data_IF_925891479051
#
_entry.id   IF_925891479051
#
_cell.length_a   1.000
_cell.length_b   1.000
_cell.length_c   1.000
_cell.angle_alpha   90.00
_cell.angle_beta   90.00
_cell.angle_gamma   90.00
#
_symmetry.space_group_name_H-M   'P 1'
#
loop_
_entity.id
_entity.type
_entity.pdbx_description
1 polymer ?
#
# COMPACT_ATOMS: atom_id res chain seq x y z
N UNK A 1 -21.72 24.55 -11.93
CA UNK A 1 -20.49 25.61 -11.38
C UNK A 1 -19.67 24.47 -9.97
N UNK A 2 -18.45 25.25 -9.93
CA UNK A 2 -17.99 24.12 -9.25
C UNK A 2 -17.85 24.58 -7.87
N UNK A 3 -17.89 24.49 -6.53
CA UNK A 3 -18.29 25.20 -5.56
C UNK A 3 -16.90 25.89 -5.40
N UNK A 4 -16.35 26.98 -4.44
CA UNK A 4 -15.69 27.31 -3.77
C UNK A 4 -15.20 26.44 -3.02
N UNK A 5 -13.63 26.22 -2.62
CA UNK A 5 -13.02 25.38 -1.46
C UNK A 5 -13.23 26.44 -0.15
N UNK A 6 -13.85 27.76 0.26
CA UNK A 6 -14.31 28.48 0.79
C UNK A 6 -15.99 28.10 1.68
N UNK A 7 -16.84 27.75 0.50
CA UNK A 7 -17.98 27.75 0.69
C UNK A 7 -18.36 25.93 0.58
N UNK A 8 -17.31 25.43 0.50
CA UNK A 8 -17.53 24.09 0.67
C UNK A 8 -17.32 24.06 2.42
N UNK A 9 -15.66 24.44 2.99
CA UNK A 9 -15.22 24.03 3.95
C UNK A 9 -16.29 25.30 5.40
N UNK A 10 -17.20 26.33 4.82
CA UNK A 10 -17.76 26.86 5.81
C UNK A 10 -19.28 26.27 6.05
N UNK A 11 -19.79 25.71 5.13
CA UNK A 11 -21.05 24.71 5.30
C UNK A 11 -21.13 23.25 5.92
N UNK A 12 -19.40 22.51 5.67
CA UNK A 12 -19.41 21.08 6.44
C UNK A 12 -18.86 21.14 7.41
N UNK A 13 -17.42 21.91 7.26
CA UNK A 13 -16.26 21.91 8.25
C UNK A 13 -16.85 22.50 9.79
N UNK A 14 -16.10 21.66 11.07
CA UNK A 14 -17.00 22.11 12.02
C UNK A 14 -15.79 23.94 12.15
N UNK A 15 -14.42 23.58 12.06
CA UNK A 15 -13.65 24.59 12.11
C UNK A 15 -13.06 24.86 10.45
N UNK A 16 -13.59 25.96 9.75
CA UNK A 16 -13.53 26.11 8.28
C UNK A 16 -12.05 26.81 7.88
N UNK A 17 -12.18 28.02 8.82
CA UNK A 17 -10.39 28.93 8.86
C UNK A 17 -9.44 27.89 9.38
N UNK A 18 -9.68 26.90 9.78
CA UNK A 18 -7.75 26.11 10.32
C UNK A 18 -8.05 24.99 9.14
N UNK A 19 -9.06 24.58 8.68
CA UNK A 19 -8.96 23.22 7.78
C UNK A 19 -8.61 24.45 6.13
N UNK A 20 -9.23 25.15 6.14
CA UNK A 20 -8.62 26.26 4.47
C UNK A 20 -7.44 26.50 4.82
N UNK A 21 -6.86 27.21 6.12
CA UNK A 21 -5.24 27.27 6.16
C UNK A 21 -4.19 26.06 6.10
N UNK A 22 -4.86 25.11 6.53
CA UNK A 22 -4.08 24.31 6.33
C UNK A 22 -4.04 23.36 5.02
N UNK A 23 -4.97 23.15 4.21
CA UNK A 23 -5.81 22.45 2.92
C UNK A 23 -4.15 23.59 2.04
N UNK A 24 -4.17 25.39 2.20
CA UNK A 24 -3.86 26.28 1.15
C UNK A 24 -2.18 26.08 1.73
N UNK A 25 -1.65 25.90 2.65
CA UNK A 25 -0.27 26.04 3.06
C UNK A 25 0.57 24.07 2.41
N UNK A 26 -0.65 23.44 2.18
CA UNK A 26 -0.41 21.97 1.58
C UNK A 26 -0.51 21.96 0.50
N UNK A 27 -1.03 22.89 -0.15
CA UNK A 27 -1.00 22.69 -1.87
C UNK A 27 -0.18 23.95 -2.35
N UNK A 28 0.34 24.93 -1.75
CA UNK A 28 1.35 25.82 -2.05
C UNK A 28 2.63 24.87 -1.94
N UNK A 29 2.87 24.74 -0.80
CA UNK A 29 4.05 23.55 -0.84
C UNK A 29 4.23 22.29 -1.86
N UNK A 30 3.18 21.39 -2.19
CA UNK A 30 3.33 20.48 -2.92
C UNK A 30 1.71 20.86 -4.13
N UNK A 31 2.54 21.31 -5.47
CA UNK A 31 1.90 21.89 -6.87
C UNK A 31 1.06 20.35 -7.16
N UNK A 32 1.43 19.36 -7.28
CA UNK A 32 1.07 18.09 -7.93
C UNK A 32 -0.30 17.79 -6.79
N UNK A 33 -0.94 17.97 -6.07
CA UNK A 33 -1.80 18.12 -5.32
C UNK A 33 -2.86 19.02 -5.50
N UNK A 34 -4.15 18.68 -5.95
CA UNK A 34 -5.12 19.26 -5.98
C UNK A 34 -6.82 18.93 -4.86
N UNK A 35 -7.08 20.07 -4.61
CA UNK A 35 -8.56 19.68 -3.54
C UNK A 35 -9.56 19.31 -4.53
N UNK A 36 -10.50 18.58 -4.21
CA UNK A 36 -12.06 17.60 -4.67
C UNK A 36 -12.69 17.79 -3.60
N UNK A 37 -14.03 17.82 -3.66
CA UNK A 37 -15.24 17.22 -3.04
C UNK A 37 -16.16 16.57 -3.32
N UNK A 38 -15.83 15.14 -2.98
CA UNK A 38 -16.39 14.01 -2.91
C UNK A 38 -16.79 13.43 -1.79
N UNK A 39 -17.68 12.19 -2.28
CA UNK A 39 -18.22 11.19 -1.59
C UNK A 39 -17.58 10.09 -0.85
N UNK A 40 -17.44 10.07 0.37
CA UNK A 40 -16.20 9.34 0.94
C UNK A 40 -17.80 8.39 1.67
N UNK A 41 -17.40 6.68 0.72
CA UNK A 41 -17.87 6.05 1.99
C UNK A 41 -17.25 5.13 2.80
N UNK A 42 -17.61 4.90 4.08
CA UNK A 42 -16.78 4.22 5.28
C UNK A 42 -17.52 2.95 4.80
N UNK A 43 -16.64 2.04 5.80
CA UNK A 43 -16.53 0.93 6.04
C UNK A 43 -17.95 0.12 6.67
N UNK A 44 -18.69 1.00 7.18
CA UNK A 44 -20.05 0.16 7.49
C UNK A 44 -20.35 0.87 6.70
N UNK A 45 -20.56 1.40 5.39
CA UNK A 45 -21.80 1.56 4.20
C UNK A 45 -22.19 3.35 4.20
N UNK A 46 -21.98 3.68 5.31
CA UNK A 46 -22.22 5.46 5.92
C UNK A 46 -21.77 6.26 4.96
N UNK A 47 -22.28 7.06 4.40
CA UNK A 47 -21.31 8.26 3.24
C UNK A 47 -21.39 9.51 3.81
N UNK A 48 -20.31 10.52 3.62
CA UNK A 48 -20.27 11.52 3.71
C UNK A 48 -19.51 12.68 2.90
N UNK A 49 -19.63 13.74 2.12
CA UNK A 49 -19.17 14.14 1.22
C UNK A 49 -18.49 15.00 2.09
N UNK A 50 -16.66 14.90 1.50
CA UNK A 50 -15.64 15.36 2.25
C UNK A 50 -14.79 16.04 1.20
N UNK A 51 -13.79 16.70 2.24
CA UNK A 51 -12.83 17.21 0.96
C UNK A 51 -11.80 16.47 0.97
N UNK A 52 -10.59 16.34 0.22
CA UNK A 52 -9.84 15.48 -0.69
C UNK A 52 -8.95 16.03 -1.39
N UNK A 53 -7.34 15.71 -0.93
CA UNK A 53 -6.57 16.34 -1.37
C UNK A 53 -5.81 14.79 -2.14
N UNK A 54 -5.99 15.12 -3.44
CA UNK A 54 -5.55 14.02 -4.72
C UNK A 54 -4.30 14.55 -5.30
N UNK A 55 -3.38 13.73 -5.71
CA UNK A 55 -2.21 13.86 -6.69
C UNK A 55 -1.34 13.31 -6.23
N UNK A 56 -0.05 13.69 -6.59
CA UNK A 56 1.39 12.78 -6.17
C UNK A 56 2.41 13.71 -5.55
N UNK A 57 2.95 12.44 -4.40
CA UNK A 57 3.88 13.38 -3.96
C UNK A 57 5.57 13.07 -4.13
N UNK A 58 6.51 13.48 -4.39
CA UNK A 58 7.49 13.07 -4.83
C UNK A 58 8.52 12.17 -4.07
N UNK A 59 8.74 11.23 -4.05
CA UNK A 59 10.18 10.73 -3.00
C UNK A 59 11.41 10.29 -3.66
N UNK A 60 12.27 9.89 -2.85
CA UNK A 60 13.39 9.32 -3.62
C UNK A 60 13.53 7.97 -2.89
N UNK A 61 13.87 7.03 -3.64
CA UNK A 61 14.25 5.69 -3.30
C UNK A 61 15.29 5.13 -4.26
N UNK A 62 16.22 4.61 -3.64
CA UNK A 62 17.57 4.17 -3.98
C UNK A 62 18.48 5.22 -4.93
N UNK A 63 18.21 6.34 -4.75
CA UNK A 63 18.54 7.66 -5.88
C UNK A 63 17.79 8.00 -6.92
N UNK A 64 17.02 6.96 -6.98
CA UNK A 64 16.03 7.45 -7.87
C UNK A 64 14.57 8.11 -7.64
N UNK A 65 14.18 9.16 -8.55
CA UNK A 65 13.13 10.22 -7.90
C UNK A 65 11.83 9.04 -8.86
N UNK A 66 10.77 9.10 -7.70
CA UNK A 66 9.26 8.94 -8.09
C UNK A 66 8.27 9.75 -7.49
N UNK A 67 7.34 9.26 -8.34
CA UNK A 67 5.98 10.30 -7.53
C UNK A 67 4.53 9.05 -7.21
N UNK A 68 4.60 8.85 -6.40
CA UNK A 68 3.52 8.51 -5.41
C UNK A 68 2.28 9.32 -5.57
N UNK A 69 1.29 8.63 -6.10
CA UNK A 69 -0.06 8.69 -6.42
C UNK A 69 -0.56 8.21 -5.24
N UNK A 70 -1.18 9.46 -4.28
CA UNK A 70 -1.91 9.64 -2.91
C UNK A 70 -3.58 10.10 -3.00
N UNK A 71 -4.17 10.00 -1.79
CA UNK A 71 -5.86 10.95 -1.78
C UNK A 71 -5.65 10.62 -0.38
N UNK A 72 -5.68 11.87 0.20
CA UNK A 72 -5.94 12.54 1.60
C UNK A 72 -7.44 13.18 2.09
N UNK A 73 -8.10 12.48 2.77
CA UNK A 73 -9.49 12.69 3.26
C UNK A 73 -9.64 13.44 4.28
N UNK A 74 -10.04 14.71 4.42
CA UNK A 74 -10.18 15.13 5.69
C UNK A 74 -11.33 15.12 6.06
N UNK A 75 -11.40 14.80 7.27
CA UNK A 75 -12.87 14.48 7.86
C UNK A 75 -13.03 16.17 8.64
N UNK A 76 -14.78 16.17 8.42
CA UNK A 76 -15.24 17.89 8.94
C UNK A 76 -15.10 18.17 9.95
N UNK A 77 -14.51 17.20 10.87
CA UNK A 77 -13.72 17.69 12.29
C UNK A 77 -12.53 17.88 12.49
N UNK A 78 -11.98 18.20 11.15
CA UNK A 78 -10.42 18.58 10.76
C UNK A 78 -10.17 20.05 11.88
N UNK A 79 -9.05 20.02 12.42
CA UNK A 79 -8.24 19.16 12.46
C UNK A 79 -8.39 18.34 13.86
N UNK A 80 -9.49 18.16 14.72
CA UNK A 80 -9.46 17.40 15.80
C UNK A 80 -9.30 16.38 15.08
N UNK A 81 -9.37 15.48 14.46
CA UNK A 81 -9.28 14.24 14.03
C UNK A 81 -8.19 13.96 12.73
N UNK A 82 -7.56 12.80 12.62
CA UNK A 82 -6.13 12.66 11.94
C UNK A 82 -7.18 12.59 10.48
N UNK A 83 -6.42 12.86 9.71
CA UNK A 83 -7.23 12.60 8.23
C UNK A 83 -6.81 10.90 8.05
N UNK A 84 -8.17 11.00 6.43
CA UNK A 84 -7.38 9.63 6.15
C UNK A 84 -6.74 9.05 4.91
N UNK A 85 -5.94 8.37 5.11
CA UNK A 85 -5.09 8.47 4.15
C UNK A 85 -4.90 7.30 3.23
N UNK A 86 -4.74 7.34 1.81
CA UNK A 86 -5.02 6.11 0.78
C UNK A 86 -3.52 6.44 -0.37
N UNK A 87 -3.37 5.58 -0.55
CA UNK A 87 -2.58 5.44 -1.78
C UNK A 87 -3.34 5.01 -3.17
N UNK A 88 -3.54 5.51 -3.82
CA UNK A 88 -4.21 5.27 -5.24
C UNK A 88 -3.82 5.28 -6.74
N UNK A 89 -3.54 3.56 -7.24
CA UNK A 89 -2.29 3.43 -7.57
C UNK A 89 -2.65 3.84 -8.83
N UNK A 90 -2.16 4.01 -10.21
CA UNK A 90 -2.53 3.91 -11.66
C UNK A 90 -2.75 2.30 -11.39
N UNK A 91 -3.46 2.01 -13.40
CA UNK A 91 -3.89 0.72 -13.77
C UNK A 91 -2.47 0.20 -14.17
N UNK A 92 -1.40 0.70 -14.38
CA UNK A 92 -0.06 0.41 -14.43
C UNK A 92 0.87 -0.17 -13.02
N UNK A 93 0.02 -0.13 -11.85
CA UNK A 93 0.90 -0.17 -10.63
C UNK A 93 0.17 -0.96 -9.66
N UNK A 94 0.74 -1.49 -8.87
CA UNK A 94 0.20 -2.37 -7.90
C UNK A 94 0.56 -2.26 -6.24
N UNK A 95 -0.15 -2.22 -5.20
CA UNK A 95 -0.02 -1.96 -4.07
C UNK A 95 1.04 -2.91 -3.64
N UNK A 96 1.86 -2.52 -2.80
CA UNK A 96 3.51 -2.97 -1.92
C UNK A 96 2.37 -3.09 -0.60
N UNK A 97 1.84 -3.96 -0.15
CA UNK A 97 1.71 -4.09 1.43
C UNK A 97 2.65 -4.20 2.34
N UNK A 98 2.78 -3.20 3.22
CA UNK A 98 3.95 -2.99 4.04
C UNK A 98 3.16 -2.65 5.90
N UNK A 99 4.35 -1.90 6.75
CA UNK A 99 4.28 -1.79 7.84
C UNK A 99 3.37 -0.52 7.90
N UNK A 100 3.06 0.36 7.05
CA UNK A 100 2.57 1.79 6.31
C UNK A 100 1.54 1.74 5.66
N UNK A 101 1.50 0.53 4.75
CA UNK A 101 -0.32 0.52 3.72
C UNK A 101 -0.57 -0.93 3.86
N UNK A 102 -1.93 -1.09 3.45
CA UNK A 102 -2.50 -2.26 3.44
C UNK A 102 -2.91 -2.45 1.94
N UNK A 103 -3.52 -3.83 2.03
CA UNK A 103 -4.16 -4.20 0.59
C UNK A 103 -4.88 -3.20 0.13
N UNK A 104 -5.47 -2.61 0.78
CA UNK A 104 -6.68 -1.56 0.10
C UNK A 104 -5.86 -0.26 -0.49
N UNK A 105 -4.79 0.15 -0.12
CA UNK A 105 -3.46 1.07 0.07
C UNK A 105 -4.11 2.30 0.94
N UNK A 106 -4.98 1.75 2.26
CA UNK A 106 -4.75 2.76 3.14
C UNK A 106 -3.76 2.94 4.22
N UNK A 107 -3.24 4.01 4.42
CA UNK A 107 -2.06 4.35 5.25
C UNK A 107 -1.96 4.59 6.31
N UNK A 108 -1.68 3.59 7.44
CA UNK A 108 -1.12 3.94 8.75
C UNK A 108 0.11 4.21 9.04
N UNK A 109 0.80 5.46 9.46
CA UNK A 109 1.62 5.93 9.99
C UNK A 109 1.50 6.57 11.49
N UNK A 110 2.53 6.55 12.53
CA UNK A 110 2.51 6.80 13.91
C UNK A 110 2.08 8.39 13.72
N UNK A 111 2.52 9.03 13.21
CA UNK A 111 1.89 10.69 12.78
C UNK A 111 0.67 10.67 12.93
N UNK A 112 0.04 9.50 12.02
CA UNK A 112 -1.91 9.80 11.80
C UNK A 112 -2.20 9.32 13.23
N UNK A 113 -1.57 8.63 13.50
CA UNK A 113 -2.11 7.70 15.22
C UNK A 113 -1.98 8.25 16.43
N UNK A 114 -0.85 9.25 16.45
CA UNK A 114 -0.36 10.41 17.46
C UNK A 114 -1.20 11.39 16.71
N UNK A 115 -1.70 12.25 15.95
CA UNK A 115 -2.65 13.10 15.82
C UNK A 115 -3.10 14.41 16.39
N UNK A 116 -2.48 15.29 16.98
CA UNK A 116 -2.97 15.93 17.84
C UNK A 116 -3.14 17.76 16.79
N UNK A 117 -4.80 17.73 17.31
CA UNK A 117 -4.46 19.21 16.88
C UNK A 117 -4.27 20.23 16.90
N UNK A 118 -3.16 20.22 18.11
CA UNK A 118 -2.49 21.94 17.98
C UNK A 118 -1.45 21.86 17.67
N UNK A 119 -0.86 20.57 16.77
CA UNK A 119 0.90 20.93 16.19
C UNK A 119 0.55 19.69 15.08
N UNK A 120 -0.23 18.77 15.12
CA UNK A 120 0.00 18.05 13.59
C UNK A 120 -0.46 18.85 12.55
N UNK A 121 -0.46 18.95 11.41
CA UNK A 121 -0.97 19.82 9.56
C UNK A 121 -0.46 18.49 9.12
N UNK A 122 -0.99 18.80 7.69
CA UNK A 122 -1.10 18.44 6.48
C UNK A 122 0.50 18.59 5.82
N UNK A 123 1.29 19.45 5.88
CA UNK A 123 2.42 19.34 5.66
C UNK A 123 3.56 18.72 6.52
N UNK A 124 3.18 18.35 7.78
CA UNK A 124 3.65 17.84 8.32
C UNK A 124 3.97 16.57 7.96
N UNK A 125 2.67 15.75 7.87
CA UNK A 125 2.27 14.45 7.19
C UNK A 125 2.90 14.07 6.16
N UNK A 126 2.47 15.03 5.22
CA UNK A 126 3.01 14.54 3.82
C UNK A 126 4.32 14.21 3.44
N UNK A 127 5.45 15.19 5.07
CA UNK A 127 6.88 15.19 4.88
C UNK A 127 7.10 13.49 5.55
N UNK A 128 6.18 13.35 6.31
CA UNK A 128 6.20 12.14 7.11
C UNK A 128 6.00 10.87 5.83
N UNK A 129 5.06 10.88 5.02
CA UNK A 129 4.73 10.25 3.90
C UNK A 129 6.09 9.89 3.12
N UNK A 130 6.41 11.32 2.51
CA UNK A 130 7.49 11.25 1.90
C UNK A 130 8.90 10.17 2.08
N UNK A 131 9.33 10.64 3.53
CA UNK A 131 10.37 9.65 4.33
C UNK A 131 10.26 8.37 4.36
N UNK A 132 8.69 7.89 4.90
CA UNK A 132 8.55 6.46 5.23
C UNK A 132 8.39 5.33 3.56
N UNK A 133 7.97 6.67 2.82
CA UNK A 133 7.79 5.72 1.48
C UNK A 133 8.70 6.19 0.53
N UNK A 134 9.93 6.66 0.62
CA UNK A 134 11.30 6.90 0.33
C UNK A 134 12.49 5.64 1.04
N UNK A 135 12.07 5.38 1.95
CA UNK A 135 12.77 3.68 2.54
C UNK A 135 11.67 2.32 1.58
N UNK A 136 10.10 2.90 2.08
CA UNK A 136 9.32 1.57 1.93
C UNK A 136 8.25 2.08 0.76
N UNK A 137 8.51 1.96 -0.42
CA UNK A 137 7.49 2.48 -1.57
C UNK A 137 6.53 1.75 -1.59
N UNK A 138 5.31 2.37 -1.96
CA UNK A 138 4.03 1.42 -1.38
C UNK A 138 3.31 1.33 -2.83
N UNK A 139 3.83 1.24 -4.12
CA UNK A 139 3.72 1.02 -5.27
C UNK A 139 5.01 0.34 -5.75
N UNK A 140 4.61 -0.63 -6.79
CA UNK A 140 5.28 -0.81 -7.82
C UNK A 140 4.77 -0.61 -9.38
N UNK A 141 5.48 -1.04 -10.45
CA UNK A 141 4.58 -0.63 -11.74
C UNK A 141 4.82 -2.56 -12.11
N UNK A 142 3.59 -2.57 -12.43
CA UNK A 142 3.25 -3.95 -13.09
C UNK A 142 4.31 -4.65 -13.77
N UNK A 143 4.51 -5.99 -14.08
CA UNK A 143 5.49 -6.44 -15.54
C UNK A 143 4.38 -6.12 -16.20
N UNK A 144 5.06 -5.30 -17.46
CA UNK A 144 4.08 -5.30 -18.92
C UNK A 144 4.70 -6.89 -19.47
N UNK A 145 2.96 -7.63 -19.60
CA UNK A 145 3.04 -8.50 -20.15
C UNK A 145 3.09 -8.42 -21.50
N UNK A 146 4.53 -8.66 -21.88
CA UNK A 146 4.71 -8.19 -23.23
C UNK A 146 3.71 -9.24 -23.73
N UNK A 147 3.03 -8.43 -24.88
CA UNK A 147 2.20 -9.15 -26.02
C UNK A 147 3.07 -10.29 -26.02
N UNK A 148 2.91 -11.76 -25.75
CA UNK A 148 3.33 -12.74 -26.48
C UNK A 148 2.50 -12.79 -27.64
N UNK A 149 3.09 -12.31 -28.42
CA UNK A 149 2.10 -12.51 -30.16
C UNK A 149 2.58 -13.97 -30.09
N UNK A 150 1.38 -14.96 -30.24
CA UNK A 150 1.10 -16.11 -30.57
C UNK A 150 1.81 -16.39 -31.52
N UNK A 151 2.81 -17.28 -31.38
CA UNK A 151 3.38 -17.60 -32.33
C UNK A 151 2.97 -18.35 -33.43
N UNK A 152 3.44 -17.04 -34.40
CA UNK A 152 2.79 -17.17 -36.07
C UNK A 152 2.91 -19.02 -36.25
N UNK A 153 1.63 -19.45 -36.73
CA UNK A 153 1.80 -20.78 -37.19
C UNK A 153 2.52 -20.59 -38.50
N UNK A 154 3.80 -20.84 -37.86
CA UNK A 154 5.06 -21.28 -39.16
C UNK A 154 3.90 -22.03 -40.35
N UNK A 155 3.59 -21.68 -41.47
CA UNK A 155 3.10 -22.05 -42.37
C UNK A 155 3.92 -23.13 -42.86
N UNK A 156 3.29 -24.46 -43.30
CA UNK A 156 3.85 -25.54 -43.49
C UNK A 156 4.72 -25.05 -45.21
N UNK A 157 5.87 -24.90 -45.08
CA UNK A 157 6.77 -25.52 -46.38
C UNK A 157 6.33 -25.96 -47.08
N UNK A 158 5.33 -25.42 -48.42
CA UNK A 158 5.04 -26.84 -49.43
C UNK A 158 6.27 -27.32 -49.61
N UNK A 159 6.74 -28.56 -49.30
CA UNK A 159 7.86 -29.38 -50.00
C UNK A 159 7.08 -29.68 -51.35
N UNK A 160 7.74 -29.42 -52.65
CA UNK A 160 7.14 -29.84 -53.47
C UNK A 160 7.21 -31.48 -53.81
N UNK A 161 5.88 -31.69 -53.45
CA UNK A 161 5.38 -32.93 -53.81
C UNK A 161 6.12 -33.78 -55.18
N UNK A 162 6.96 -34.24 -55.32
CA UNK A 162 7.03 -35.56 -56.18
C UNK A 162 6.35 -36.64 -56.32
N UNK A 163 5.91 -36.13 -58.17
CA UNK A 163 4.52 -37.86 -58.04
C UNK A 163 5.79 -38.48 -58.60
N UNK A 164 5.71 -40.25 -57.59
CA UNK A 164 5.94 -41.31 -57.67
C UNK A 164 4.66 -42.18 -58.72
N UNK A 165 5.27 -43.04 -59.61
CA UNK A 165 4.41 -43.75 -60.43
C UNK A 165 4.20 -45.32 -59.75
N UNK A 166 2.76 -45.53 -59.83
CA UNK A 166 2.26 -46.78 -59.36
C UNK A 166 2.45 -47.93 -58.48
N UNK A 167 1.90 -48.19 -57.91
CA UNK A 167 1.72 -49.54 -57.01
C UNK A 167 0.28 -49.49 -56.72
N UNK A 168 -0.69 -50.20 -56.97
CA UNK A 168 -1.91 -50.46 -56.56
C UNK A 168 -1.74 -51.02 -55.27
N UNK A 169 -2.51 -51.31 -54.30
CA UNK A 169 -2.35 -51.82 -52.84
C UNK A 169 -4.16 -51.63 -51.92
N UNK A 170 -4.92 -52.41 -51.96
CA UNK A 170 -5.90 -52.99 -51.70
C UNK A 170 -5.99 -52.65 -49.95
N UNK A 171 -6.51 -51.56 -49.23
CA UNK A 171 -6.87 -51.42 -47.92
C UNK A 171 -8.26 -51.50 -47.77
N UNK A 172 -8.35 -52.00 -46.53
CA UNK A 172 -9.50 -53.05 -45.68
C UNK A 172 -10.44 -51.43 -44.86
N UNK A 173 -11.71 -51.62 -45.11
CA UNK A 173 -12.78 -50.05 -44.36
C UNK A 173 -12.22 -50.14 -43.14
N UNK A 174 -12.36 -48.95 -42.72
CA UNK A 174 -12.46 -49.04 -40.83
C UNK A 174 -13.85 -48.85 -40.58
N UNK A 175 -14.10 -49.46 -39.40
CA UNK A 175 -15.34 -49.38 -38.72
C UNK A 175 -16.15 -47.36 -38.35
N UNK A 176 -17.12 -47.80 -38.88
CA UNK A 176 -17.79 -46.16 -38.77
C UNK A 176 -18.08 -45.81 -36.98
N UNK A 177 -17.35 -45.31 -36.08
CA UNK A 177 -17.86 -44.96 -35.11
C UNK A 177 -19.25 -44.50 -34.70
N UNK A 178 -19.88 -44.79 -33.65
CA UNK A 178 -21.48 -44.74 -33.52
C UNK A 178 -21.46 -43.13 -32.57
N UNK A 179 -22.22 -42.55 -32.98
CA UNK A 179 -22.49 -41.34 -32.10
C UNK A 179 -23.49 -41.30 -30.70
N UNK A 180 -22.75 -40.98 -29.66
CA UNK A 180 -23.67 -41.14 -28.50
C UNK A 180 -24.82 -40.05 -28.64
N UNK A 181 -25.96 -40.53 -28.35
CA UNK A 181 -27.23 -40.05 -27.62
C UNK A 181 -26.69 -38.94 -26.12
N UNK A 182 -27.55 -38.08 -26.05
CA UNK A 182 -27.78 -37.40 -25.17
C UNK A 182 -28.93 -37.97 -23.80
N UNK A 183 -28.40 -37.95 -22.71
CA UNK A 183 -29.01 -38.59 -20.93
C UNK A 183 -30.36 -37.79 -21.02
N UNK A 184 -31.10 -38.06 -20.65
CA UNK A 184 -32.66 -37.05 -20.13
C UNK A 184 -32.11 -36.70 -18.71
N UNK A 185 -32.66 -35.35 -18.67
CA UNK A 185 -33.07 -34.91 -17.12
C UNK A 185 -33.97 -35.54 -16.22
N UNK A 186 -33.61 -36.19 -15.11
CA UNK A 186 -34.38 -36.96 -13.88
C UNK A 186 -34.65 -36.32 -12.78
N UNK A 187 -35.16 -35.75 -12.29
CA UNK A 187 -36.32 -35.25 -11.17
C UNK A 187 -35.98 -35.54 -9.65
N UNK A 188 -36.13 -35.16 -8.64
CA UNK A 188 -36.22 -35.05 -7.27
C UNK A 188 -35.63 -36.30 -6.56
N UNK A 189 -35.31 -35.86 -5.32
CA UNK A 189 -35.18 -36.38 -4.11
C UNK A 189 -34.52 -36.05 -2.66
N UNK A 190 -35.02 -35.15 -2.07
CA UNK A 190 -34.52 -35.03 -0.50
C UNK A 190 -33.93 -36.48 0.13
N UNK A 191 -32.68 -35.95 0.64
CA UNK A 191 -32.65 -36.70 1.66
C UNK A 191 -31.60 -36.19 2.83
N UNK A 192 -31.62 -35.50 3.76
CA UNK A 192 -30.82 -34.71 5.03
C UNK A 192 -30.30 -36.11 5.22
N UNK A 193 -28.85 -36.40 5.38
CA UNK A 193 -28.04 -37.13 6.66
C UNK A 193 -26.78 -36.24 6.97
N UNK A 194 -26.60 -36.06 8.56
CA UNK A 194 -25.64 -35.53 9.03
C UNK A 194 -24.62 -36.49 8.98
N UNK A 195 -23.35 -35.89 8.88
CA UNK A 195 -22.13 -36.39 9.23
C UNK A 195 -21.62 -35.72 10.08
N UNK A 196 -21.34 -36.47 11.27
CA UNK A 196 -20.83 -36.07 12.76
C UNK A 196 -19.42 -37.22 12.30
N UNK A 197 -18.41 -35.71 12.80
CA UNK A 197 -16.66 -36.82 12.98
C UNK A 197 -16.58 -36.96 13.87
N UNK A 198 -15.86 -38.20 14.30
CA UNK A 198 -15.51 -38.72 15.31
C UNK A 198 -14.21 -38.10 16.01
N UNK A 199 -14.19 -37.51 17.02
CA UNK A 199 -12.96 -37.08 18.06
C UNK A 199 -12.48 -38.45 18.41
N UNK A 200 -11.49 -38.59 18.24
CA UNK A 200 -10.48 -39.77 18.82
C UNK A 200 -9.57 -38.59 20.01
N UNK A 201 -10.00 -39.17 21.47
CA UNK A 201 -9.19 -38.89 22.00
C UNK A 201 -7.71 -40.06 22.55
N UNK A 202 -6.88 -39.51 23.14
CA UNK A 202 -6.02 -40.16 23.77
C UNK A 202 -4.53 -40.01 23.10
N UNK A 203 -3.63 -38.93 23.89
CA UNK A 203 -2.37 -39.54 24.64
C UNK A 203 -1.69 -37.75 24.70
N UNK A 204 -2.02 -37.66 25.90
CA UNK A 204 -0.91 -36.57 26.46
C UNK A 204 -0.16 -37.20 27.23
N UNK A 205 1.62 -36.99 27.49
CA UNK A 205 2.25 -37.58 28.51
C UNK A 205 2.43 -36.17 29.56
N UNK A 206 2.62 -37.46 31.04
CA UNK A 206 1.97 -36.39 32.21
C UNK A 206 3.64 -35.35 32.41
N UNK A 207 3.04 -34.20 32.75
CA UNK A 207 3.94 -33.06 33.47
C UNK A 207 4.66 -33.64 34.48
N UNK A 208 5.86 -33.22 34.73
CA UNK A 208 6.14 -33.17 36.35
C UNK A 208 6.07 -32.28 37.32
N UNK A 209 5.58 -33.04 38.40
CA UNK A 209 5.30 -32.00 39.39
C UNK A 209 6.53 -31.66 40.42
N UNK A 210 6.63 -30.62 40.58
CA UNK A 210 8.12 -30.34 41.51
C UNK A 210 7.50 -30.20 42.88
N UNK A 211 8.39 -30.35 44.04
CA UNK A 211 7.75 -30.18 45.19
C UNK A 211 8.21 -28.83 46.17
N UNK A 212 6.79 -28.47 46.59
CA UNK A 212 7.09 -27.36 47.52
C UNK A 212 7.68 -27.37 48.68
N UNK A 213 9.00 -26.43 49.29
CA UNK A 213 9.68 -26.45 50.26
C UNK A 213 10.16 -25.09 50.50
N UNK A 214 9.34 -24.22 51.27
CA UNK A 214 10.18 -23.17 51.75
C UNK A 214 11.27 -23.00 52.67
N UNK A 215 12.06 -22.36 52.30
CA UNK A 215 13.29 -21.84 53.02
C UNK A 215 13.99 -19.74 52.00
N UNK A 216 13.62 -19.17 52.94
CA UNK A 216 14.30 -17.77 53.12
C UNK A 216 16.00 -18.37 53.67
N UNK A 217 17.07 -17.75 52.94
CA UNK A 217 17.75 -16.34 53.19
C UNK A 217 18.41 -15.68 52.31
N UNK A 218 18.36 -14.49 52.40
CA UNK A 218 19.45 -13.20 51.85
C UNK A 218 20.24 -13.69 50.88
N UNK A 219 20.06 -12.49 49.96
CA UNK A 219 21.19 -11.69 49.11
C UNK A 219 22.33 -12.06 49.14
N UNK A 220 22.98 -11.90 47.71
CA UNK A 220 22.94 -10.60 47.15
C UNK A 220 23.10 -10.48 45.61
N UNK A 221 22.92 -9.47 45.44
CA UNK A 221 22.69 -8.48 43.81
C UNK A 221 23.19 -9.39 42.63
N UNK A 222 22.70 -10.04 41.84
CA UNK A 222 22.62 -9.45 40.40
C UNK A 222 21.76 -9.15 39.72
N UNK A 223 22.40 -8.14 38.95
CA UNK A 223 21.38 -7.19 38.16
C UNK A 223 21.12 -7.70 36.91
N UNK A 224 20.20 -8.64 36.67
CA UNK A 224 19.01 -8.54 35.28
C UNK A 224 18.63 -7.65 35.09
N UNK A 225 19.23 -6.88 34.61
CA UNK A 225 18.42 -5.86 33.76
C UNK A 225 17.60 -5.99 33.07
N UNK A 226 16.42 -6.14 33.48
CA UNK A 226 14.48 -6.99 32.18
C UNK A 226 15.04 -5.26 32.02
N UNK A 227 14.87 -5.16 30.49
CA UNK A 227 15.21 -4.28 29.53
C UNK A 227 13.08 -4.03 29.74
N UNK A 228 12.90 -3.26 30.49
CA UNK A 228 11.03 -2.78 30.77
C UNK A 228 10.68 -2.21 29.02
N UNK A 229 9.50 -3.06 28.55
CA UNK A 229 8.97 -1.96 27.18
C UNK A 229 9.37 -0.68 27.72
N UNK A 230 9.32 0.26 28.47
CA UNK A 230 9.22 1.60 28.09
C UNK A 230 10.85 2.15 27.93
N UNK A 231 11.47 1.12 28.19
CA UNK A 231 12.52 1.28 27.42
C UNK A 231 13.04 1.37 26.23
N UNK A 232 12.48 0.35 26.04
CA UNK A 232 12.47 -0.15 24.47
C UNK A 232 11.90 0.78 23.65
N UNK A 233 10.62 1.08 24.12
CA UNK A 233 10.16 2.22 23.44
C UNK A 233 10.65 3.54 23.73
N UNK A 234 11.23 4.31 24.49
CA UNK A 234 12.27 5.61 24.65
C UNK A 234 13.66 5.43 23.70
N UNK A 235 14.13 4.11 23.47
CA UNK A 235 15.07 3.97 22.36
C UNK A 235 15.09 3.98 21.28
N UNK A 236 13.37 3.36 21.01
CA UNK A 236 12.88 3.55 19.08
C UNK A 236 12.67 4.97 19.22
N UNK A 237 12.11 5.41 20.29
CA UNK A 237 11.50 7.06 19.94
C UNK A 237 13.12 7.87 19.44
N UNK A 238 14.09 7.61 20.33
CA UNK A 238 15.54 8.03 19.99
C UNK A 238 15.93 7.64 18.98
N UNK A 239 16.20 6.75 18.82
CA UNK A 239 16.63 5.93 16.95
C UNK A 239 15.64 6.55 16.04
N UNK A 240 14.46 7.01 16.37
CA UNK A 240 13.71 7.48 15.05
C UNK A 240 13.84 8.87 14.90
N UNK A 241 13.84 9.17 16.12
CA UNK A 241 14.42 11.13 16.11
C UNK A 241 15.44 11.51 15.32
N UNK A 242 16.77 10.39 15.56
CA UNK A 242 18.11 10.62 15.24
C UNK A 242 18.11 10.70 14.22
N UNK A 243 17.46 9.55 13.18
CA UNK A 243 17.19 9.18 11.97
C UNK A 243 16.34 10.25 11.15
N UNK A 244 15.63 10.55 11.48
CA UNK A 244 14.64 12.08 11.10
C UNK A 244 15.51 13.17 11.17
N UNK A 245 16.32 13.56 12.13
CA UNK A 245 16.98 14.27 12.41
C UNK A 245 18.79 14.33 11.17
N UNK A 246 18.95 13.46 11.23
CA UNK A 246 19.46 12.93 9.85
C UNK A 246 19.57 13.07 8.55
N UNK A 247 18.07 13.05 8.61
CA UNK A 247 17.63 12.93 7.01
C UNK A 247 17.50 14.14 6.73
N UNK A 248 16.47 15.11 7.35
CA UNK A 248 16.71 16.11 7.74
C UNK A 248 17.81 17.05 7.33
N UNK A 249 19.06 16.60 8.36
CA UNK A 249 20.48 17.58 7.60
C UNK A 249 21.10 16.85 6.85
N UNK A 250 20.50 15.96 5.98
CA UNK A 250 21.10 15.59 4.41
C UNK A 250 20.34 16.41 3.20
N UNK A 251 19.14 16.72 4.14
CA UNK A 251 18.04 17.83 2.94
C UNK A 251 18.52 18.73 2.84
N UNK A 252 18.76 19.24 3.81
CA UNK A 252 18.97 20.78 3.78
C UNK A 252 20.35 21.20 3.66
N UNK A 253 21.34 19.68 3.55
CA UNK A 253 22.73 20.39 3.05
C UNK A 253 23.07 20.12 1.39
N UNK A 254 21.76 19.19 0.94
CA UNK A 254 21.61 19.00 -0.11
C UNK A 254 21.23 20.56 -0.96
N UNK A 255 19.92 21.02 -0.56
CA UNK A 255 19.43 22.13 -0.71
C UNK A 255 20.63 23.18 -0.34
N UNK A 256 21.14 23.15 0.26
CA UNK A 256 22.26 24.33 0.24
C UNK A 256 23.14 24.26 -0.65
N UNK A 257 23.37 23.15 -0.50
CA UNK A 257 24.30 23.18 -2.06
C UNK A 257 24.22 23.13 -3.50
N UNK A 258 22.86 23.54 -3.50
CA UNK A 258 22.26 23.65 -5.17
C UNK A 258 21.90 25.07 -4.75
N UNK A 259 21.43 25.67 -3.26
CA UNK A 259 21.19 26.90 -3.99
C UNK A 259 22.74 28.00 -3.97
N UNK A 260 23.83 27.30 -3.72
CA UNK A 260 25.50 27.82 -3.65
C UNK A 260 25.51 27.64 -4.84
N UNK A 261 25.64 26.35 -5.88
CA UNK A 261 25.83 26.52 -7.29
C UNK A 261 24.85 27.42 -8.12
N UNK A 262 23.63 27.74 -7.84
CA UNK A 262 22.95 28.55 -8.37
C UNK A 262 23.29 29.96 -8.40
N UNK A 263 23.61 30.18 -7.03
CA UNK A 263 24.33 31.08 -6.89
C UNK A 263 25.23 32.19 -7.86
N UNK A 264 26.52 30.95 -7.94
CA UNK A 264 27.25 31.03 -8.32
C UNK A 264 27.27 31.12 -9.98
N UNK A 265 26.53 30.08 -10.36
CA UNK A 265 26.10 30.54 -12.33
C UNK A 265 25.51 31.50 -11.75
N UNK A 266 24.68 32.51 -11.23
CA UNK A 266 24.01 33.72 -11.55
C UNK A 266 25.62 34.88 -11.35
N UNK A 267 26.58 34.59 -10.99
CA UNK A 267 27.50 35.12 -10.96
C UNK A 267 28.32 35.27 -11.67
N UNK A 268 28.44 34.10 -12.67
CA UNK A 268 29.15 33.70 -13.53
C UNK A 268 28.19 34.66 -14.76
N UNK A 269 26.86 34.46 -14.81
CA UNK A 269 26.19 35.14 -15.92
C UNK A 269 26.32 36.78 -15.88
N UNK A 270 26.40 37.49 -15.39
CA UNK A 270 26.38 38.88 -14.67
C UNK A 270 28.28 39.10 -14.78
N UNK A 271 28.82 38.50 -14.97
CA UNK A 271 30.14 38.96 -15.37
C UNK A 271 30.79 38.81 -16.70
N UNK A 272 29.98 38.40 -17.94
CA UNK A 272 30.50 37.65 -19.27
C UNK A 272 29.26 38.62 -19.86
#
# INVERSE_FOLDING_TARGET
>A
MIPSLESVLAQTYARPDVARRDIIKALENYKTLSWKYDRFVFNDGRFKDLVNLEGTIPISYKGNPYNIPICIWLMDTHPNNAPMCFVKPTPDMQIKVSMYVDHNGKIYLPYLHDWNPASSELCGLILVMICAFGEHPPVFSKPRTADVQPPYPTQPQHSAFMPMPGAGGNYPPYPSMIPHQPMPLGVTGSNATNFSLPYSTENNPPYPTFPSTLTTPQTPSSNSSTITEEHIRASLLTAVQDKLMQKLNEYFGQSRAELDILEQTSVELNQG
#
